data_IF_543300191001
#
_entry.id   IF_543300191001
#
_cell.length_a   1.000
_cell.length_b   1.000
_cell.length_c   1.000
_cell.angle_alpha   90.00
_cell.angle_beta   90.00
_cell.angle_gamma   90.00
#
_symmetry.space_group_name_H-M   'P 1'
#
loop_
_entity.id
_entity.type
_entity.pdbx_description
1 polymer ?
#
# COMPACT_ATOMS: atom_id res chain seq x y z
N UNK A 1 -52.07 34.06 -16.17
CA UNK A 1 -50.48 34.11 -15.27
C UNK A 1 -50.66 32.91 -14.28
N UNK A 2 -51.84 32.67 -13.84
CA UNK A 2 -51.65 31.24 -12.84
C UNK A 2 -50.97 30.37 -13.01
N UNK A 3 -51.41 29.81 -14.41
CA UNK A 3 -50.55 28.60 -15.24
C UNK A 3 -49.22 28.85 -15.41
N UNK A 4 -48.99 29.62 -15.78
CA UNK A 4 -47.57 29.84 -16.34
C UNK A 4 -46.45 29.89 -15.21
N UNK A 5 -46.74 30.61 -14.12
CA UNK A 5 -46.56 29.85 -12.70
C UNK A 5 -46.38 28.72 -11.95
N UNK A 6 -47.01 28.02 -12.67
CA UNK A 6 -47.14 26.81 -12.00
C UNK A 6 -46.34 25.64 -12.87
N UNK A 7 -46.43 25.96 -14.11
CA UNK A 7 -45.01 25.41 -15.29
C UNK A 7 -44.06 25.96 -15.07
N UNK A 8 -43.75 26.95 -14.40
CA UNK A 8 -42.33 27.49 -13.98
C UNK A 8 -41.43 26.77 -13.12
N UNK A 9 -42.61 26.64 -11.91
CA UNK A 9 -42.04 26.07 -10.62
C UNK A 9 -41.81 24.30 -10.79
N UNK A 10 -42.63 23.97 -11.52
CA UNK A 10 -42.77 22.31 -12.10
C UNK A 10 -41.55 22.32 -12.82
N UNK A 11 -40.94 23.16 -14.06
CA UNK A 11 -39.62 23.18 -14.73
C UNK A 11 -38.89 23.44 -13.29
N UNK A 12 -38.57 24.45 -12.48
CA UNK A 12 -38.02 25.01 -11.62
C UNK A 12 -37.44 23.21 -10.38
N UNK A 13 -38.54 22.73 -10.16
CA UNK A 13 -38.69 21.49 -9.76
C UNK A 13 -37.57 20.00 -10.50
N UNK A 14 -37.79 20.19 -11.46
CA UNK A 14 -37.20 19.59 -12.02
C UNK A 14 -35.89 19.21 -12.31
N UNK A 15 -35.27 20.96 -12.46
CA UNK A 15 -33.97 21.21 -12.56
C UNK A 15 -33.26 20.61 -11.04
N UNK A 16 -33.56 21.10 -10.46
CA UNK A 16 -33.41 20.72 -8.66
C UNK A 16 -33.15 19.20 -8.79
N UNK A 17 -33.47 17.98 -8.53
CA UNK A 17 -33.62 17.18 -8.94
C UNK A 17 -32.52 16.38 -9.43
N UNK A 18 -32.16 17.21 -10.71
CA UNK A 18 -30.98 16.19 -11.73
C UNK A 18 -29.46 16.58 -11.11
N UNK A 19 -29.34 17.35 -9.75
CA UNK A 19 -28.00 18.20 -9.42
C UNK A 19 -27.12 17.01 -8.64
N UNK A 20 -27.99 15.89 -8.02
CA UNK A 20 -27.67 15.15 -7.45
C UNK A 20 -26.73 14.06 -7.42
N UNK A 21 -26.28 13.68 -8.78
CA UNK A 21 -25.47 12.61 -9.42
C UNK A 21 -23.89 12.46 -8.99
N UNK A 22 -23.36 13.11 -8.19
CA UNK A 22 -22.04 13.11 -8.44
C UNK A 22 -21.35 12.89 -6.80
N UNK A 23 -21.89 13.01 -5.59
CA UNK A 23 -21.71 12.46 -4.37
C UNK A 23 -21.51 11.00 -4.58
N UNK A 24 -20.22 10.41 -4.72
CA UNK A 24 -19.62 9.26 -4.85
C UNK A 24 -18.19 9.49 -3.53
N UNK A 25 -18.44 8.80 -2.65
CA UNK A 25 -16.93 9.29 -1.99
C UNK A 25 -16.05 8.00 -2.52
N UNK A 26 -14.61 9.18 -2.50
CA UNK A 26 -13.81 8.30 -3.11
C UNK A 26 -12.57 8.38 -1.83
N UNK A 27 -11.86 7.40 -1.25
CA UNK A 27 -10.79 6.88 -0.45
C UNK A 27 -9.54 6.88 -1.23
N UNK A 28 -8.54 7.27 -0.69
CA UNK A 28 -7.58 7.61 -0.87
C UNK A 28 -6.30 6.72 0.34
N UNK A 29 -6.06 5.42 0.14
CA UNK A 29 -5.05 4.65 1.34
C UNK A 29 -3.85 5.33 0.65
N UNK A 30 -2.96 6.42 1.41
CA UNK A 30 -1.55 6.90 0.94
C UNK A 30 -0.56 6.34 2.09
N UNK A 31 0.37 5.33 1.76
CA UNK A 31 1.57 5.27 2.68
C UNK A 31 2.62 6.29 2.54
N UNK A 32 2.98 6.70 3.31
CA UNK A 32 4.15 7.47 3.47
C UNK A 32 5.35 7.17 2.95
N UNK A 33 5.49 7.59 1.56
CA UNK A 33 6.65 7.42 0.57
C UNK A 33 7.59 8.32 0.38
N UNK A 34 8.82 8.41 0.46
CA UNK A 34 9.72 9.43 -0.35
C UNK A 34 9.26 8.97 -1.87
N UNK A 35 8.76 8.20 -2.76
CA UNK A 35 8.80 8.15 -3.99
C UNK A 35 8.20 8.43 -4.64
N UNK A 36 8.05 9.33 -5.80
CA UNK A 36 6.63 9.39 -6.37
C UNK A 36 5.86 8.16 -7.40
N UNK A 37 6.91 7.58 -8.18
CA UNK A 37 5.86 6.22 -8.52
C UNK A 37 6.92 5.34 -8.30
N UNK A 38 6.74 3.61 -9.04
CA UNK A 38 7.39 2.78 -8.75
C UNK A 38 8.52 2.86 -9.59
N UNK A 39 8.67 3.93 -10.65
CA UNK A 39 9.98 3.72 -11.43
C UNK A 39 10.82 4.41 -10.49
N UNK A 40 10.81 5.46 -10.15
CA UNK A 40 11.25 6.71 -8.95
C UNK A 40 12.31 5.42 -7.91
N UNK A 41 11.53 4.63 -7.52
CA UNK A 41 11.95 3.77 -6.51
C UNK A 41 12.89 2.70 -6.81
N UNK A 42 12.55 2.13 -8.00
CA UNK A 42 13.27 1.22 -8.86
C UNK A 42 14.53 1.78 -9.15
N UNK A 43 14.41 2.71 -9.45
CA UNK A 43 15.62 3.78 -10.23
C UNK A 43 16.80 4.16 -8.98
N UNK A 44 16.28 4.31 -7.62
CA UNK A 44 16.85 4.85 -6.47
C UNK A 44 17.26 2.92 -6.13
N UNK A 45 16.62 1.92 -6.06
CA UNK A 45 17.25 1.20 -5.64
C UNK A 45 17.87 0.06 -6.85
N UNK A 46 18.08 1.00 -7.62
CA UNK A 46 18.98 0.33 -8.77
C UNK A 46 20.87 1.23 -8.22
N UNK A 47 20.34 1.91 -7.83
CA UNK A 47 21.59 3.02 -7.25
C UNK A 47 22.43 2.69 -6.19
N UNK A 48 22.15 1.34 -5.23
CA UNK A 48 22.42 0.56 -4.48
C UNK A 48 23.47 -0.47 -5.05
N UNK A 49 24.57 -0.61 -4.67
CA UNK A 49 25.89 -1.23 -4.73
C UNK A 49 26.39 -2.07 -3.94
N UNK A 50 25.85 -3.56 -3.84
CA UNK A 50 25.99 -4.48 -2.91
C UNK A 50 27.98 -4.34 -2.58
N UNK A 51 28.43 -4.48 -1.28
CA UNK A 51 29.50 -4.83 -0.82
C UNK A 51 30.19 -3.05 -1.51
N UNK A 52 29.87 -2.10 -1.77
CA UNK A 52 29.98 -0.28 -2.14
C UNK A 52 29.32 0.66 -0.84
N UNK A 53 27.85 0.69 -0.89
CA UNK A 53 27.00 1.01 -0.28
C UNK A 53 26.92 1.16 0.71
N UNK A 54 27.28 2.70 1.42
CA UNK A 54 27.05 2.57 3.03
C UNK A 54 25.87 2.81 3.51
N UNK A 55 25.18 2.57 5.07
CA UNK A 55 24.03 2.73 5.55
C UNK A 55 23.97 4.43 5.50
N UNK A 56 24.81 5.13 5.34
CA UNK A 56 24.18 6.68 5.31
C UNK A 56 24.07 6.99 4.16
N UNK A 57 24.61 6.41 2.92
CA UNK A 57 24.15 6.16 1.48
C UNK A 57 22.65 6.10 0.66
N UNK A 58 22.41 4.70 1.30
CA UNK A 58 21.55 4.03 1.44
C UNK A 58 20.16 5.07 2.06
N UNK A 59 20.60 5.72 2.84
CA UNK A 59 19.88 6.34 3.59
C UNK A 59 19.18 8.18 2.44
N UNK A 60 20.15 8.68 2.66
CA UNK A 60 20.30 9.38 1.41
C UNK A 60 19.27 9.03 -0.14
N UNK A 61 19.50 7.92 -0.71
CA UNK A 61 18.80 7.60 -1.28
C UNK A 61 17.19 7.31 -1.21
N UNK A 62 16.84 7.49 -0.04
CA UNK A 62 15.47 7.23 1.07
C UNK A 62 15.32 5.79 1.31
N UNK A 63 15.92 5.53 1.88
CA UNK A 63 15.55 4.08 2.21
C UNK A 63 16.49 4.14 4.30
N UNK A 64 15.72 5.10 4.43
CA UNK A 64 16.12 4.92 6.02
C UNK A 64 14.84 4.78 6.50
N UNK A 65 15.33 3.72 7.51
CA UNK A 65 13.64 2.96 8.43
C UNK A 65 13.26 3.88 9.40
N UNK A 66 14.28 4.64 10.04
CA UNK A 66 13.92 5.68 10.92
C UNK A 66 13.20 6.73 10.30
N UNK A 67 13.54 7.80 9.52
CA UNK A 67 12.46 8.43 9.32
C UNK A 67 11.57 8.23 8.20
N UNK A 68 11.27 7.03 7.55
CA UNK A 68 10.48 6.52 6.54
C UNK A 68 9.76 5.42 7.41
N UNK A 69 8.68 5.75 7.58
CA UNK A 69 7.48 4.79 8.02
C UNK A 69 7.20 3.53 7.37
N UNK A 70 6.83 2.51 7.78
CA UNK A 70 7.13 1.24 7.17
C UNK A 70 7.73 0.56 6.63
N UNK A 71 9.36 0.62 7.41
CA UNK A 71 10.38 -0.34 7.68
C UNK A 71 9.92 -0.75 8.46
N UNK A 72 10.71 -2.35 8.36
CA UNK A 72 11.02 -3.30 9.22
C UNK A 72 12.52 -3.81 9.55
N UNK A 73 13.28 -3.25 10.95
CA UNK A 73 14.23 -3.60 11.33
C UNK A 73 14.13 -5.56 11.59
N UNK A 74 15.33 -5.75 10.75
CA UNK A 74 15.13 -7.06 10.81
C UNK A 74 16.35 -7.63 11.75
N UNK A 75 16.83 -8.27 12.52
CA UNK A 75 17.66 -8.82 13.39
C UNK A 75 18.27 -10.10 12.29
N UNK A 76 19.45 -10.75 12.36
CA UNK A 76 20.09 -11.90 11.61
C UNK A 76 18.74 -13.18 11.72
N UNK A 77 18.02 -13.52 12.73
CA UNK A 77 17.28 -14.32 12.81
C UNK A 77 16.06 -14.07 11.96
N UNK A 78 15.43 -12.84 11.85
CA UNK A 78 15.01 -12.97 10.89
C UNK A 78 15.59 -12.28 9.52
N UNK A 79 16.62 -12.04 8.95
CA UNK A 79 17.21 -12.36 7.82
C UNK A 79 17.56 -13.79 8.01
N UNK A 80 17.64 -14.84 8.42
CA UNK A 80 18.06 -16.58 8.20
C UNK A 80 16.29 -16.86 8.09
N UNK A 81 15.73 -16.38 9.19
CA UNK A 81 14.08 -16.93 8.45
C UNK A 81 13.28 -16.12 7.15
N UNK A 82 13.73 -15.50 6.49
CA UNK A 82 13.33 -14.57 5.46
C UNK A 82 13.91 -15.52 3.99
N UNK A 83 15.31 -15.52 4.17
CA UNK A 83 16.05 -16.34 3.37
C UNK A 83 16.52 -17.46 2.81
N UNK A 84 16.66 -18.39 4.04
CA UNK A 84 16.80 -19.80 4.65
C UNK A 84 15.45 -20.70 4.37
N UNK A 85 15.41 -21.64 3.53
CA UNK A 85 14.21 -22.16 3.60
C UNK A 85 14.64 -23.49 4.22
N UNK A 86 13.81 -24.44 5.13
CA UNK A 86 14.05 -25.87 5.00
C UNK A 86 14.24 -26.24 4.55
N UNK A 87 15.92 -27.53 4.24
CA UNK A 87 16.20 -28.06 2.92
C UNK A 87 16.85 -27.98 1.52
N UNK A 88 16.76 -26.52 1.86
CA UNK A 88 17.95 -25.78 0.95
C UNK A 88 19.55 -25.46 1.55
N UNK A 89 20.23 -26.05 0.75
CA UNK A 89 21.61 -26.38 1.19
C UNK A 89 22.31 -24.65 0.94
N UNK A 90 23.05 -23.95 2.36
CA UNK A 90 23.51 -22.75 2.12
C UNK A 90 24.35 -22.00 1.23
N UNK A 91 24.87 -22.95 0.69
CA UNK A 91 25.75 -23.11 -0.99
C UNK A 91 24.90 -22.41 -1.80
N UNK A 92 23.01 -22.41 -2.13
CA UNK A 92 22.60 -21.48 -3.20
C UNK A 92 22.42 -20.37 -2.23
N UNK A 93 22.51 -20.47 -1.60
CA UNK A 93 22.27 -18.49 -1.12
C UNK A 93 23.32 -17.82 -1.45
N UNK A 94 23.21 -16.13 -2.17
CA UNK A 94 23.98 -15.61 -2.78
C UNK A 94 25.33 -15.10 -1.54
N UNK A 95 26.44 -14.60 -2.05
CA UNK A 95 27.45 -15.07 -0.82
C UNK A 95 27.23 -13.43 0.00
N UNK A 96 26.51 -12.73 -0.18
CA UNK A 96 26.63 -11.42 0.39
C UNK A 96 25.70 -12.28 1.71
N UNK A 97 24.64 -13.05 1.41
CA UNK A 97 24.29 -13.56 2.64
C UNK A 97 24.14 -14.49 3.25
N UNK A 98 25.32 -15.46 2.68
CA UNK A 98 25.95 -16.59 3.21
C UNK A 98 27.46 -15.71 4.63
N UNK A 99 28.07 -14.69 4.16
CA UNK A 99 28.38 -13.52 4.98
C UNK A 99 27.96 -12.72 6.01
N UNK A 100 26.64 -12.34 5.60
CA UNK A 100 25.71 -11.95 6.72
C UNK A 100 25.36 -12.60 7.86
N UNK A 101 25.19 -13.86 7.27
CA UNK A 101 24.75 -15.21 8.28
C UNK A 101 25.94 -15.62 9.52
N UNK A 102 27.07 -15.36 9.12
CA UNK A 102 28.15 -15.71 9.53
C UNK A 102 28.82 -14.57 10.28
N UNK A 103 28.40 -13.49 10.23
CA UNK A 103 28.44 -12.43 10.69
C UNK A 103 27.57 -12.32 12.04
N UNK A 104 26.44 -12.79 12.37
CA UNK A 104 25.53 -12.97 13.56
C UNK A 104 25.24 -11.32 13.87
N UNK A 105 25.07 -10.75 15.10
CA UNK A 105 24.36 -10.00 15.40
C UNK A 105 25.09 -8.65 14.74
N UNK A 106 25.67 -8.85 13.76
CA UNK A 106 26.68 -7.61 12.99
C UNK A 106 25.38 -7.48 11.60
N UNK A 107 24.95 -8.72 11.58
CA UNK A 107 23.96 -8.84 10.25
C UNK A 107 22.84 -8.16 10.27
N UNK A 108 21.84 -6.96 9.87
CA UNK A 108 20.75 -6.78 10.00
C UNK A 108 20.22 -6.61 8.66
N UNK A 109 18.73 -6.34 8.64
CA UNK A 109 17.71 -5.84 7.72
C UNK A 109 17.18 -5.16 7.61
N UNK A 110 16.82 -4.44 6.43
CA UNK A 110 16.22 -3.43 6.35
C UNK A 110 15.20 -3.59 5.01
N UNK A 111 13.72 -4.03 5.59
CA UNK A 111 12.70 -4.27 4.90
C UNK A 111 12.21 -3.64 4.47
N UNK A 112 11.43 -2.84 3.65
CA UNK A 112 10.41 -1.57 3.24
C UNK A 112 8.92 -2.05 2.41
N UNK A 113 7.88 -1.62 2.85
CA UNK A 113 6.38 -1.75 2.38
C UNK A 113 6.20 0.18 1.77
N UNK A 114 6.57 0.08 0.99
CA UNK A 114 6.28 1.34 -0.11
C UNK A 114 5.24 1.34 -0.88
N UNK A 115 4.14 1.85 -0.30
CA UNK A 115 2.96 1.36 -1.62
C UNK A 115 1.73 2.92 -1.79
N UNK A 116 1.17 3.28 -2.87
CA UNK A 116 0.71 4.54 -2.99
C UNK A 116 -0.42 4.10 -3.94
N UNK A 117 -2.21 4.05 -3.03
CA UNK A 117 -3.02 3.00 -4.05
C UNK A 117 -4.34 4.56 -3.61
N UNK A 118 -4.92 4.38 -5.02
CA UNK A 118 -6.41 5.26 -4.74
C UNK A 118 -7.14 4.02 -5.55
N UNK A 119 -8.50 4.33 -4.29
CA UNK A 119 -9.31 3.68 -4.56
C UNK A 119 -10.86 5.04 -4.81
N UNK A 120 -11.30 4.33 -6.09
CA UNK A 120 -12.39 5.32 -6.45
C UNK A 120 -13.73 4.04 -6.20
N UNK A 121 -14.86 4.60 -6.10
CA UNK A 121 -16.24 4.22 -5.76
C UNK A 121 -16.68 4.14 -7.12
N UNK A 122 -17.32 2.99 -8.13
CA UNK A 122 -17.77 3.06 -8.84
C UNK A 122 -19.15 2.57 -8.59
N UNK A 123 -20.79 3.48 -9.00
CA UNK A 123 -21.56 3.30 -8.48
C UNK A 123 -22.82 4.30 -8.47
N UNK A 124 -24.16 3.99 -8.32
CA UNK A 124 -24.84 4.95 -8.26
C UNK A 124 -25.60 5.47 -6.39
N UNK A 125 -25.26 7.07 -6.49
CA UNK A 125 -26.19 7.20 -4.66
C UNK A 125 -27.05 5.93 -4.49
N UNK A 126 -28.12 5.88 -5.02
CA UNK A 126 -29.39 5.57 -5.43
C UNK A 126 -29.21 4.13 -4.63
N UNK A 127 -28.57 3.24 -5.36
CA UNK A 127 -28.16 1.98 -4.79
C UNK A 127 -27.34 1.67 -3.57
N UNK A 128 -26.94 3.47 -3.09
CA UNK A 128 -25.63 2.85 -2.19
C UNK A 128 -26.74 3.29 -1.00
N UNK A 129 -27.81 3.82 -0.82
CA UNK A 129 -28.55 3.79 0.47
C UNK A 129 -28.27 2.82 1.60
N UNK A 130 -29.01 1.61 0.78
CA UNK A 130 -28.55 0.19 1.36
C UNK A 130 -27.61 -0.51 1.75
N UNK A 131 -26.53 0.15 1.01
CA UNK A 131 -25.37 -0.83 1.46
C UNK A 131 -25.11 -2.01 0.92
N UNK A 132 -26.01 -2.36 0.18
CA UNK A 132 -26.08 -3.99 -0.73
C UNK A 132 -24.99 -4.57 -1.35
N UNK A 133 -24.30 -3.63 -2.07
CA UNK A 133 -22.68 -3.55 -3.10
C UNK A 133 -21.95 -2.87 -2.92
N UNK A 134 -20.90 -2.62 -2.72
CA UNK A 134 -19.39 -1.52 -3.08
C UNK A 134 -19.04 -2.56 -4.40
N UNK A 135 -19.14 -1.56 -5.05
CA UNK A 135 -17.74 -1.40 -6.47
C UNK A 135 -16.69 -1.08 -6.47
N UNK A 136 -15.38 -1.03 -6.06
CA UNK A 136 -14.76 0.10 -5.78
C UNK A 136 -13.41 -0.48 -6.77
N UNK A 137 -13.03 0.63 -8.02
CA UNK A 137 -11.70 0.25 -8.70
C UNK A 137 -10.32 0.85 -7.92
N UNK A 138 -9.80 -0.14 -7.92
CA UNK A 138 -8.15 0.23 -6.85
C UNK A 138 -6.79 0.78 -8.20
N UNK A 139 -6.07 1.60 -7.78
CA UNK A 139 -5.16 1.86 -8.77
C UNK A 139 -4.05 2.54 -8.23
N UNK A 140 -2.62 1.48 -8.32
CA UNK A 140 -1.94 2.42 -7.54
C UNK A 140 -0.45 1.48 -8.07
N UNK A 141 0.36 1.30 -6.82
CA UNK A 141 1.58 0.27 -6.73
C UNK A 141 2.58 0.16 -5.48
N UNK A 142 2.73 -0.47 -5.80
CA UNK A 142 3.28 -1.05 -4.21
C UNK A 142 5.44 -1.40 -4.62
N UNK A 143 6.41 -1.05 -4.08
CA UNK A 143 7.55 -1.48 -3.54
C UNK A 143 8.00 -2.07 -2.72
N UNK A 144 8.47 -3.11 -2.83
CA UNK A 144 8.78 -3.81 -0.96
C UNK A 144 10.17 -3.81 -1.34
N UNK A 145 11.49 -3.94 -1.06
CA UNK A 145 12.92 -3.75 -1.38
C UNK A 145 13.31 -4.43 0.14
N UNK A 146 14.19 -4.89 0.45
CA UNK A 146 15.01 -5.61 1.65
C UNK A 146 16.31 -5.79 1.02
N UNK A 147 16.95 -4.52 1.94
CA UNK A 147 18.57 -4.52 2.15
C UNK A 147 18.97 -5.17 3.20
N UNK A 148 20.06 -5.61 3.32
CA UNK A 148 20.84 -6.59 4.34
C UNK A 148 22.24 -6.09 4.23
N UNK A 149 22.63 -6.03 5.89
CA UNK A 149 24.11 -4.68 5.84
C UNK A 149 24.61 -5.60 6.54
N UNK A 150 26.00 -5.30 6.98
CA UNK A 150 26.77 -5.84 7.43
C UNK A 150 27.49 -4.53 8.50
N UNK A 151 27.01 -4.34 9.50
CA UNK A 151 27.72 -3.01 9.97
C UNK A 151 26.75 -1.95 9.62
N UNK A 152 27.87 -1.51 8.38
CA UNK A 152 27.13 -0.04 7.71
C UNK A 152 27.77 -0.14 6.04
N UNK A 153 27.74 -1.48 5.77
CA UNK A 153 27.74 -1.75 4.28
C UNK A 153 26.72 -2.65 3.89
N UNK A 154 25.49 -2.03 2.67
CA UNK A 154 24.63 -3.34 2.25
C UNK A 154 25.61 -4.50 1.62
N UNK A 155 25.22 -5.88 2.00
CA UNK A 155 26.09 -6.70 1.52
C UNK A 155 25.17 -7.86 0.59
N UNK A 156 23.87 -7.40 0.49
CA UNK A 156 22.75 -8.14 -0.53
C UNK A 156 21.80 -7.13 -0.12
N UNK A 157 20.82 -7.09 -1.37
CA UNK A 157 19.45 -6.48 -1.88
C UNK A 157 18.38 -6.79 -2.35
N UNK A 158 17.52 -7.53 -2.12
CA UNK A 158 16.33 -7.88 -3.42
C UNK A 158 15.21 -7.08 -3.22
N UNK A 159 14.20 -6.78 -4.57
CA UNK A 159 13.15 -6.63 -4.63
C UNK A 159 12.09 -7.19 -4.99
N UNK A 160 10.85 -6.92 -4.48
CA UNK A 160 9.22 -7.26 -5.39
C UNK A 160 8.41 -6.36 -5.25
N UNK A 161 7.53 -6.19 -5.89
CA UNK A 161 6.46 -5.08 -6.29
C UNK A 161 5.71 -5.33 -7.29
N UNK A 162 4.62 -4.64 -7.24
CA UNK A 162 3.91 -4.43 -8.07
C UNK A 162 3.62 -3.01 -9.25
N UNK A 163 4.19 -2.34 -10.70
CA UNK A 163 4.40 -1.50 -10.61
C UNK A 163 3.24 -0.90 -11.37
N UNK A 164 1.88 -1.33 -11.37
CA UNK A 164 0.77 -1.27 -11.89
C UNK A 164 -0.38 -1.91 -11.88
N UNK A 165 -0.74 -1.66 -10.13
CA UNK A 165 -2.04 -2.17 -9.31
C UNK A 165 -3.19 -1.59 -10.44
N UNK A 166 -3.80 -2.58 -10.82
CA UNK A 166 -5.24 -2.47 -11.46
C UNK A 166 -6.25 -3.56 -10.85
N UNK A 167 -7.26 -2.86 -9.66
CA UNK A 167 -7.98 -4.52 -9.35
C UNK A 167 -9.25 -3.49 -8.84
N UNK A 168 -10.23 -4.42 -9.36
CA UNK A 168 -11.84 -4.15 -9.51
C UNK A 168 -12.39 -5.08 -8.31
N UNK A 169 -12.79 -4.03 -6.90
CA UNK A 169 -13.29 -5.01 -5.75
C UNK A 169 -15.17 -5.04 -6.05
N UNK A 170 -15.46 -6.09 -5.75
CA UNK A 170 -16.78 -5.68 -5.85
C UNK A 170 -17.35 -7.04 -4.15
N UNK A 171 -17.47 -5.77 -3.05
CA UNK A 171 -17.78 -6.27 -1.68
C UNK A 171 -19.35 -5.88 -1.60
N UNK A 172 -20.03 -7.46 -1.55
CA UNK A 172 -21.54 -8.02 -1.57
C UNK A 172 -21.96 -7.52 0.04
N UNK A 173 -22.62 -6.76 0.27
CA UNK A 173 -23.16 -6.70 1.89
C UNK A 173 -24.74 -7.49 1.90
N UNK A 174 -24.87 -8.41 1.55
CA UNK A 174 -26.20 -8.86 1.74
C UNK A 174 -27.08 -8.65 2.77
N UNK A 175 -26.56 -8.30 3.91
CA UNK A 175 -27.81 -7.62 5.28
C UNK A 175 -28.00 -6.03 5.28
N UNK A 176 -27.25 -4.87 3.98
CA UNK A 176 -27.32 -3.91 4.38
C UNK A 176 -26.26 -3.15 5.55
N UNK A 177 -26.29 -1.98 6.21
CA UNK A 177 -26.33 -1.26 7.20
C UNK A 177 -25.90 -2.53 8.53
N UNK A 178 -27.17 -3.24 8.73
CA UNK A 178 -26.95 -4.12 10.02
C UNK A 178 -25.87 -4.81 9.44
N UNK A 179 -25.30 -4.72 9.36
CA UNK A 179 -23.76 -5.83 8.63
C UNK A 179 -22.76 -5.19 9.17
N UNK A 180 -22.73 -3.91 9.48
CA UNK A 180 -21.24 -3.28 10.27
C UNK A 180 -21.44 -2.98 11.71
N UNK A 181 -22.59 -3.02 12.04
CA UNK A 181 -23.19 -2.71 13.85
C UNK A 181 -22.71 -3.78 14.64
N UNK A 182 -22.47 -4.83 14.24
CA UNK A 182 -21.79 -5.96 14.80
C UNK A 182 -20.08 -5.79 14.97
N UNK A 183 -19.50 -5.51 14.25
CA UNK A 183 -17.81 -4.86 14.52
C UNK A 183 -18.33 -4.09 15.36
N UNK A 184 -18.83 -2.79 15.38
CA UNK A 184 -18.27 -1.38 15.89
C UNK A 184 -19.00 -2.09 17.61
N UNK A 185 -19.83 -2.85 17.81
CA UNK A 185 -20.70 -3.50 19.23
C UNK A 185 -19.34 -4.16 19.92
N UNK A 186 -18.77 -5.06 19.23
CA UNK A 186 -18.04 -5.68 19.32
C UNK A 186 -16.35 -5.19 19.68
N UNK A 187 -16.04 -4.20 19.41
CA UNK A 187 -15.11 -3.21 19.68
C UNK A 187 -14.87 -2.49 20.71
N UNK A 188 -16.23 -1.69 21.18
CA UNK A 188 -16.13 -1.16 22.01
C UNK A 188 -16.82 -2.13 23.56
N UNK A 189 -16.52 -3.58 23.33
CA UNK A 189 -16.86 -4.80 24.37
C UNK A 189 -15.35 -5.04 24.81
N UNK A 190 -14.76 -4.39 23.67
CA UNK A 190 -12.78 -5.12 24.12
C UNK A 190 -12.48 -3.84 25.32
#
# INVERSE_FOLDING_TARGET
MRAVVRSMLLLGACLTLSACGSLLPSERAEVQSPFLDYQDAQSRYNQVDPGKTTKSQLYALGFDPLSQGNAKMLSFIDVRLLFVQPNIPIDYLPDGLVTCLQAKDRCVGYAFDFNKTDSQRVGSFWADIFNFRKRRQVQGWSFRPVFVLIDDVVVHKTSNGEPNIRRMEDKKNPLGPLQGAGEYFSDQLK
#
